data_IF_222980903508
#
_entry.id   IF_222980903508
#
_cell.length_a   1.000
_cell.length_b   1.000
_cell.length_c   1.000
_cell.angle_alpha   90.00
_cell.angle_beta   90.00
_cell.angle_gamma   90.00
#
_symmetry.space_group_name_H-M   'P 1'
#
loop_
_entity.id
_entity.type
_entity.pdbx_description
1 polymer ?
#
# COMPACT_ATOMS: atom_id res chain seq x y z
N UNK A 1 -41.04 -15.94 -54.61
CA UNK A 1 -40.52 -16.82 -53.62
C UNK A 1 -38.97 -17.06 -53.55
N UNK A 2 -38.25 -16.17 -53.11
CA UNK A 2 -37.17 -15.75 -53.35
C UNK A 2 -36.31 -14.74 -52.68
N UNK A 3 -36.78 -14.82 -51.37
CA UNK A 3 -35.94 -13.56 -50.76
C UNK A 3 -35.47 -13.25 -49.31
N UNK A 4 -36.26 -14.87 -48.19
CA UNK A 4 -35.80 -14.95 -47.29
C UNK A 4 -34.45 -15.36 -47.18
N UNK A 5 -33.73 -16.10 -47.86
CA UNK A 5 -32.33 -16.79 -47.30
C UNK A 5 -31.56 -15.70 -47.41
N UNK A 6 -31.87 -14.24 -48.32
CA UNK A 6 -30.45 -13.68 -48.06
C UNK A 6 -30.23 -12.94 -47.06
N UNK A 7 -31.28 -12.85 -45.74
CA UNK A 7 -31.87 -11.74 -45.05
C UNK A 7 -31.30 -12.82 -43.82
N UNK A 8 -31.27 -14.13 -43.80
CA UNK A 8 -30.51 -14.84 -42.48
C UNK A 8 -29.22 -15.27 -42.73
N UNK A 9 -28.71 -14.96 -44.01
CA UNK A 9 -27.39 -15.40 -44.33
C UNK A 9 -27.00 -13.55 -44.11
N UNK A 10 -27.21 -12.64 -44.20
CA UNK A 10 -26.75 -11.33 -43.81
C UNK A 10 -26.79 -11.27 -42.23
N UNK A 11 -27.55 -11.83 -41.51
CA UNK A 11 -27.99 -11.87 -40.29
C UNK A 11 -27.27 -12.57 -39.86
N UNK A 12 -26.47 -13.83 -40.09
CA UNK A 12 -25.67 -14.97 -39.49
C UNK A 12 -23.86 -14.39 -39.56
N UNK A 13 -24.12 -13.34 -41.31
CA UNK A 13 -22.84 -12.96 -41.30
C UNK A 13 -22.07 -12.11 -40.32
N UNK A 14 -23.29 -10.80 -40.09
CA UNK A 14 -23.59 -10.18 -39.38
C UNK A 14 -22.83 -10.41 -37.46
N UNK A 15 -23.90 -11.15 -37.07
CA UNK A 15 -23.38 -12.28 -36.03
C UNK A 15 -21.96 -13.01 -36.22
N UNK A 16 -21.45 -13.64 -37.21
CA UNK A 16 -19.95 -14.05 -37.22
C UNK A 16 -19.24 -12.77 -37.18
N UNK A 17 -19.18 -11.71 -37.79
CA UNK A 17 -18.62 -10.57 -37.28
C UNK A 17 -18.57 -10.15 -36.17
N UNK A 18 -19.55 -9.53 -35.49
CA UNK A 18 -20.27 -9.32 -34.30
C UNK A 18 -19.22 -10.45 -33.21
N UNK A 19 -18.94 -11.82 -33.48
CA UNK A 19 -18.74 -12.81 -32.85
C UNK A 19 -17.07 -12.75 -33.09
N UNK A 20 -16.56 -12.00 -33.98
CA UNK A 20 -15.02 -12.25 -35.10
C UNK A 20 -14.58 -10.82 -33.68
N UNK A 21 -15.15 -10.24 -33.90
CA UNK A 21 -14.76 -8.40 -33.12
C UNK A 21 -14.83 -8.14 -31.95
N UNK A 22 -16.12 -9.25 -31.32
CA UNK A 22 -16.48 -9.25 -29.73
C UNK A 22 -15.76 -10.90 -28.98
N UNK A 23 -15.09 -11.50 -30.15
CA UNK A 23 -14.46 -12.26 -29.23
C UNK A 23 -13.16 -11.92 -29.36
N UNK A 24 -12.68 -12.21 -27.83
CA UNK A 24 -11.40 -12.32 -27.42
C UNK A 24 -10.62 -13.26 -28.58
N UNK A 25 -9.59 -12.60 -29.56
CA UNK A 25 -9.33 -13.73 -30.56
C UNK A 25 -7.47 -14.16 -29.45
N UNK A 26 -8.52 -15.23 -29.17
CA UNK A 26 -8.08 -16.05 -28.06
C UNK A 26 -6.34 -16.90 -28.82
N UNK A 27 -5.99 -16.09 -29.58
CA UNK A 27 -4.43 -16.32 -30.18
C UNK A 27 -3.55 -15.18 -29.98
N UNK A 28 -3.58 -14.11 -29.01
CA UNK A 28 -2.39 -13.34 -28.56
C UNK A 28 -1.72 -14.24 -27.41
N UNK A 29 -0.32 -14.53 -28.00
CA UNK A 29 0.40 -15.23 -27.11
C UNK A 29 0.62 -14.67 -25.73
N UNK A 30 0.86 -15.85 -25.03
CA UNK A 30 0.92 -15.39 -23.53
C UNK A 30 1.89 -14.67 -23.13
N UNK A 31 1.77 -13.50 -23.08
CA UNK A 31 2.60 -12.26 -22.94
C UNK A 31 2.15 -12.53 -21.32
N UNK A 32 3.32 -13.25 -20.43
CA UNK A 32 3.51 -13.42 -18.85
C UNK A 32 3.29 -11.61 -18.96
N UNK A 33 1.80 -11.25 -18.04
CA UNK A 33 2.20 -9.91 -17.57
C UNK A 33 3.29 -10.16 -16.85
N UNK A 34 3.82 -8.78 -16.44
CA UNK A 34 5.18 -8.63 -15.51
C UNK A 34 4.24 -8.57 -14.24
N UNK A 35 5.10 -9.86 -13.51
CA UNK A 35 4.78 -9.69 -12.11
C UNK A 35 5.16 -8.28 -10.92
N UNK A 36 5.66 -8.15 -11.59
CA UNK A 36 5.79 -6.22 -11.05
C UNK A 36 5.21 -5.60 -12.03
N UNK A 37 4.59 -4.23 -10.78
CA UNK A 37 4.49 -2.77 -12.18
C UNK A 37 5.27 -2.45 -12.47
N UNK A 38 4.86 -1.65 -13.79
CA UNK A 38 6.04 -1.16 -14.70
C UNK A 38 6.84 0.16 -14.40
N UNK A 39 6.89 0.32 -13.28
CA UNK A 39 7.61 1.34 -12.61
C UNK A 39 8.75 0.87 -11.76
N UNK A 40 8.36 -0.28 -11.28
CA UNK A 40 9.30 -1.24 -10.75
C UNK A 40 10.92 -1.60 -11.49
N UNK A 41 11.70 -0.65 -11.08
CA UNK A 41 12.84 -0.83 -12.00
C UNK A 41 13.99 -0.66 -11.22
N UNK A 42 15.42 -0.50 -11.01
CA UNK A 42 16.72 -0.06 -10.82
C UNK A 42 16.57 1.59 -10.29
N UNK A 43 16.96 1.81 -9.56
CA UNK A 43 16.79 3.51 -9.44
C UNK A 43 15.29 4.21 -8.66
N UNK A 44 14.58 3.20 -8.83
CA UNK A 44 12.75 3.40 -7.98
C UNK A 44 12.87 3.95 -6.67
N UNK A 45 12.91 4.96 -6.47
CA UNK A 45 12.64 5.03 -5.00
C UNK A 45 11.06 5.70 -4.16
N UNK A 46 10.42 5.82 -3.23
CA UNK A 46 9.46 5.58 -2.75
C UNK A 46 10.09 6.55 -1.11
N UNK A 47 9.40 7.93 -0.75
CA UNK A 47 9.44 8.15 0.49
C UNK A 47 8.54 8.63 0.85
N UNK A 48 8.36 8.13 2.44
CA UNK A 48 6.81 8.46 3.17
C UNK A 48 7.21 8.90 4.05
N UNK A 49 6.37 10.10 5.23
CA UNK A 49 6.90 11.10 5.82
C UNK A 49 5.76 11.17 6.98
N UNK A 50 5.67 11.20 8.50
CA UNK A 50 4.51 11.43 9.35
C UNK A 50 5.50 12.94 9.89
N UNK A 51 4.96 14.04 9.48
CA UNK A 51 5.15 15.22 9.87
C UNK A 51 4.55 15.94 11.92
N UNK A 52 5.92 16.63 12.40
CA UNK A 52 5.71 17.33 13.53
C UNK A 52 4.97 18.42 13.02
N UNK A 53 4.54 19.03 13.38
CA UNK A 53 4.19 21.01 13.76
C UNK A 53 5.27 21.59 13.75
N UNK A 54 5.82 22.33 13.98
CA UNK A 54 6.53 23.53 13.99
C UNK A 54 6.69 23.82 15.50
N UNK A 55 5.55 23.80 16.09
CA UNK A 55 5.08 24.22 17.22
C UNK A 55 4.09 23.45 17.98
N UNK A 56 4.75 22.13 18.33
CA UNK A 56 4.19 21.11 18.89
C UNK A 56 3.72 21.23 20.20
N UNK A 57 2.51 20.84 20.72
CA UNK A 57 1.90 21.01 21.73
C UNK A 57 3.04 20.24 23.07
N UNK A 58 2.91 20.33 24.13
CA UNK A 58 3.67 19.99 25.37
C UNK A 58 2.98 18.24 25.31
N UNK A 59 4.23 17.43 25.51
CA UNK A 59 3.86 16.26 25.38
C UNK A 59 3.57 15.69 23.81
N UNK A 60 3.08 16.60 22.66
CA UNK A 60 3.14 15.66 21.41
C UNK A 60 4.52 14.94 20.90
N UNK A 61 4.12 13.77 21.16
CA UNK A 61 5.42 13.06 20.41
C UNK A 61 4.72 11.72 20.03
N UNK A 62 5.54 11.14 18.99
CA UNK A 62 5.49 9.78 18.23
C UNK A 62 6.35 8.83 18.99
N UNK A 63 5.55 7.64 19.41
CA UNK A 63 5.63 6.55 20.13
C UNK A 63 6.35 5.08 19.17
N UNK A 64 7.73 5.06 19.10
CA UNK A 64 7.98 4.41 18.40
C UNK A 64 8.63 2.61 19.37
N UNK A 65 8.13 1.22 19.58
CA UNK A 65 8.43 0.33 20.28
C UNK A 65 9.58 -0.56 19.17
N UNK A 66 10.76 -0.54 19.68
CA UNK A 66 11.74 -1.40 18.96
C UNK A 66 12.31 -2.66 19.73
N UNK A 67 12.50 -3.92 19.22
CA UNK A 67 12.76 -5.06 19.49
C UNK A 67 14.20 -5.38 19.61
N UNK A 68 14.72 -5.16 20.50
CA UNK A 68 16.65 -5.09 20.49
C UNK A 68 17.23 -6.12 19.79
N UNK A 69 16.96 -7.28 19.38
CA UNK A 69 17.03 -8.66 18.57
C UNK A 69 17.16 -8.27 17.16
N UNK A 70 16.40 -7.89 16.35
CA UNK A 70 16.00 -7.09 15.64
C UNK A 70 16.92 -5.61 14.59
N UNK A 71 17.16 -5.08 15.49
CA UNK A 71 17.95 -3.94 14.79
C UNK A 71 18.92 -3.93 14.49
N UNK A 72 19.06 -3.32 13.06
CA UNK A 72 20.44 -3.28 12.58
C UNK A 72 21.17 -2.79 13.44
N UNK A 73 22.59 -3.61 12.87
CA UNK A 73 23.87 -3.27 14.01
C UNK A 73 24.41 -1.58 13.62
N UNK A 74 24.09 -1.25 12.70
CA UNK A 74 24.35 -0.17 12.08
C UNK A 74 23.81 1.44 12.64
N UNK A 75 24.25 2.63 13.24
CA UNK A 75 23.47 3.47 13.55
C UNK A 75 22.62 3.86 14.62
N UNK A 76 22.82 3.03 15.75
CA UNK A 76 22.22 3.00 16.92
C UNK A 76 23.42 3.65 18.14
N UNK A 77 23.24 4.51 18.70
CA UNK A 77 23.81 4.36 19.57
C UNK A 77 24.01 3.73 20.69
N UNK A 78 25.26 3.64 21.27
CA UNK A 78 25.85 2.57 22.43
C UNK A 78 25.02 2.80 23.55
N UNK A 79 24.54 4.11 23.65
CA UNK A 79 23.28 4.87 25.09
C UNK A 79 22.02 4.35 24.97
N UNK A 80 21.69 3.63 23.76
CA UNK A 80 20.68 3.30 23.57
C UNK A 80 21.12 1.76 23.68
N UNK A 81 22.02 0.87 23.05
CA UNK A 81 22.15 -0.37 22.90
C UNK A 81 22.52 -1.09 24.17
N UNK A 82 23.63 -0.17 24.94
CA UNK A 82 24.11 -0.85 26.75
C UNK A 82 23.15 -1.30 27.54
N UNK A 83 22.00 -0.77 27.72
CA UNK A 83 20.66 -1.14 28.77
C UNK A 83 19.66 -1.97 28.32
N UNK A 84 20.19 -2.18 26.99
CA UNK A 84 18.92 -3.22 26.10
C UNK A 84 18.90 -4.52 26.64
N UNK A 85 17.61 -4.95 27.56
CA UNK A 85 17.24 -6.33 27.65
C UNK A 85 16.75 -6.59 26.69
N UNK A 86 17.10 -7.86 26.36
CA UNK A 86 16.49 -8.36 24.76
C UNK A 86 15.16 -9.39 25.02
N UNK A 87 14.56 -9.55 26.52
CA UNK A 87 13.46 -9.76 26.81
C UNK A 87 12.40 -9.41 26.81
N UNK A 88 12.47 -7.79 25.81
CA UNK A 88 11.50 -6.56 26.44
C UNK A 88 11.69 -5.58 24.90
N UNK A 89 10.88 -4.58 24.72
CA UNK A 89 10.75 -3.64 23.58
C UNK A 89 11.38 -2.26 24.50
N UNK A 90 12.32 -1.93 23.56
CA UNK A 90 12.34 0.25 23.91
C UNK A 90 11.42 0.49 23.21
N UNK A 91 11.26 1.66 24.25
CA UNK A 91 10.51 2.81 23.72
C UNK A 91 11.46 4.12 23.53
N UNK A 92 11.27 4.38 22.04
CA UNK A 92 11.60 5.49 21.69
C UNK A 92 10.66 6.90 21.71
N UNK A 93 10.78 7.34 21.89
CA UNK A 93 10.21 9.11 21.51
C UNK A 93 10.71 9.86 20.91
N UNK A 94 9.78 10.27 19.48
CA UNK A 94 10.25 10.82 18.35
C UNK A 94 9.11 12.13 18.11
N UNK A 95 10.09 13.58 18.50
CA UNK A 95 9.82 14.64 18.87
C UNK A 95 10.09 15.65 17.11
N UNK A 96 10.60 14.74 16.33
CA UNK A 96 10.49 15.37 15.29
C UNK A 96 9.98 14.72 13.29
N UNK A 97 10.04 15.13 12.78
CA UNK A 97 9.69 14.48 11.52
C UNK A 97 10.47 13.66 11.58
N UNK A 98 9.65 12.55 10.72
CA UNK A 98 10.06 10.98 10.86
C UNK A 98 9.90 10.33 8.94
N UNK A 99 11.15 9.92 8.25
CA UNK A 99 11.23 9.93 6.43
C UNK A 99 11.33 8.31 6.67
N UNK A 100 10.53 7.73 5.72
CA UNK A 100 11.03 6.25 5.56
C UNK A 100 11.10 6.39 4.21
N UNK A 101 12.24 5.61 3.58
CA UNK A 101 12.72 5.69 2.16
C UNK A 101 12.79 4.42 2.12
N UNK A 102 11.99 4.06 0.66
CA UNK A 102 11.97 2.62 -0.46
C UNK A 102 12.75 2.82 -1.29
N UNK A 103 13.83 1.86 -1.43
CA UNK A 103 14.53 2.07 -3.25
C UNK A 103 14.82 0.24 -3.57
N UNK A 104 14.37 0.82 -4.65
CA UNK A 104 14.73 -0.58 -5.10
C UNK A 104 15.87 -0.76 -6.31
N UNK A 105 16.88 -1.09 -6.00
CA UNK A 105 18.02 -1.26 -6.39
C UNK A 105 18.79 -3.07 -6.66
N UNK A 106 19.29 -3.15 -7.88
CA UNK A 106 19.98 -4.36 -8.49
C UNK A 106 18.82 -5.56 -8.79
N UNK A 107 18.06 -4.87 -9.53
CA UNK A 107 17.19 -5.55 -10.08
C UNK A 107 17.37 -6.72 -11.42
N UNK A 108 17.14 -7.79 -11.04
CA UNK A 108 17.28 -9.00 -12.06
C UNK A 108 16.13 -9.55 -12.76
N UNK A 109 15.81 -10.37 -13.23
CA UNK A 109 14.75 -11.22 -14.00
C UNK A 109 13.51 -11.99 -12.66
N UNK A 110 14.35 -12.43 -11.47
CA UNK A 110 13.93 -12.88 -10.32
C UNK A 110 13.78 -12.58 -8.74
N UNK A 111 14.39 -11.22 -8.71
CA UNK A 111 14.90 -11.18 -7.78
C UNK A 111 15.23 -9.30 -7.71
N UNK A 112 15.13 -8.63 -6.54
CA UNK A 112 15.41 -7.02 -6.37
C UNK A 112 16.10 -6.91 -5.06
N UNK A 113 16.96 -6.26 -4.70
CA UNK A 113 17.35 -5.79 -3.34
C UNK A 113 16.57 -4.49 -3.34
N UNK A 114 16.13 -4.34 -1.86
CA UNK A 114 15.00 -3.01 -1.33
C UNK A 114 15.84 -2.75 -0.48
N UNK A 115 16.28 -1.32 -0.80
CA UNK A 115 17.05 -0.78 0.40
C UNK A 115 15.68 -0.13 1.45
N UNK A 116 16.17 0.09 2.66
CA UNK A 116 14.66 0.47 3.32
C UNK A 116 15.67 1.36 4.75
N UNK A 117 15.18 2.49 4.54
CA UNK A 117 15.97 3.26 5.68
C UNK A 117 14.56 4.30 6.42
N UNK A 118 14.52 4.38 7.74
CA UNK A 118 13.69 4.93 7.94
C UNK A 118 14.48 6.08 9.14
N UNK A 119 14.53 7.61 8.98
CA UNK A 119 14.96 8.27 9.95
C UNK A 119 13.90 8.87 10.63
N UNK A 120 14.43 9.22 11.66
CA UNK A 120 13.72 9.48 13.19
C UNK A 120 14.15 10.79 13.52
N UNK A 121 13.99 12.21 13.43
CA UNK A 121 14.22 13.14 14.19
C UNK A 121 13.89 13.44 15.61
N UNK A 122 14.95 14.04 16.21
CA UNK A 122 14.91 14.18 17.78
C UNK A 122 14.06 12.98 18.93
N UNK A 123 15.23 11.89 18.48
CA UNK A 123 14.56 11.03 19.72
C UNK A 123 15.13 10.81 20.67
N UNK A 124 14.27 10.33 21.65
CA UNK A 124 14.31 9.98 23.22
C UNK A 124 14.14 8.85 23.18
N UNK A 125 15.16 8.09 24.10
CA UNK A 125 15.10 6.95 24.41
C UNK A 125 15.06 6.84 25.98
N UNK A 126 15.28 7.75 26.55
CA UNK A 126 15.78 7.86 28.08
C UNK A 126 16.09 9.33 28.68
N UNK A 127 15.46 9.83 29.52
CA UNK A 127 15.12 11.12 29.80
C UNK A 127 16.58 11.68 30.16
N UNK A 128 16.31 12.99 29.46
CA UNK A 128 17.86 13.66 29.40
C UNK A 128 18.80 13.24 28.22
N UNK A 129 18.39 12.36 27.14
CA UNK A 129 19.55 12.31 26.08
C UNK A 129 18.58 12.31 24.71
N UNK A 130 18.67 13.31 24.38
CA UNK A 130 18.24 14.02 22.76
C UNK A 130 19.34 13.41 21.80
N UNK A 131 18.64 12.37 20.43
CA UNK A 131 19.27 12.09 19.47
C UNK A 131 19.03 12.73 18.32
N UNK A 132 19.96 13.54 17.77
CA UNK A 132 19.37 14.90 16.73
C UNK A 132 18.31 14.09 15.42
N UNK A 133 19.12 12.97 14.99
CA UNK A 133 18.43 12.23 14.17
C UNK A 133 19.13 10.45 14.18
N UNK A 134 18.54 9.95 14.38
CA UNK A 134 18.95 8.34 14.01
C UNK A 134 18.58 7.53 12.38
N UNK A 135 18.69 7.12 12.41
CA UNK A 135 18.74 6.62 10.62
C UNK A 135 19.00 4.69 11.29
N UNK A 136 17.90 3.92 11.26
CA UNK A 136 17.70 2.85 10.90
C UNK A 136 17.66 2.24 9.29
N UNK A 137 18.57 1.69 8.53
CA UNK A 137 18.81 0.88 7.64
C UNK A 137 18.96 -0.44 7.25
N UNK A 138 18.31 -0.96 6.56
CA UNK A 138 18.68 -2.51 5.95
C UNK A 138 18.31 -3.16 4.33
N UNK A 139 19.12 -3.80 3.88
CA UNK A 139 18.60 -4.06 2.48
C UNK A 139 17.72 -5.86 2.78
N UNK A 140 16.99 -5.63 2.12
CA UNK A 140 15.99 -7.00 1.74
C UNK A 140 16.17 -7.48 0.43
N UNK A 141 16.37 -9.22 0.48
CA UNK A 141 16.29 -9.58 -0.85
C UNK A 141 14.63 -9.35 -0.97
N UNK A 142 14.28 -9.36 -1.97
CA UNK A 142 12.88 -9.66 -2.78
C UNK A 142 12.84 -10.72 -3.66
N UNK A 143 11.82 -11.47 -3.22
CA UNK A 143 12.14 -12.82 -4.83
C UNK A 143 10.46 -12.34 -4.96
N UNK A 144 10.42 -11.45 -6.54
CA UNK A 144 9.65 -11.21 -7.83
C UNK A 144 8.32 -12.08 -8.13
N UNK A 145 8.56 -13.61 -8.08
CA UNK A 145 8.17 -14.52 -8.36
C UNK A 145 6.92 -14.53 -7.19
N UNK A 146 7.45 -14.51 -6.25
CA UNK A 146 6.39 -15.11 -4.95
C UNK A 146 5.92 -13.37 -4.20
N UNK A 147 6.28 -12.20 -4.83
CA UNK A 147 6.43 -10.72 -4.38
C UNK A 147 6.70 -10.87 -2.57
N UNK A 148 7.37 -11.97 -1.84
CA UNK A 148 7.89 -11.98 -0.96
C UNK A 148 9.34 -11.44 -0.78
N UNK A 149 9.51 -10.93 0.85
CA UNK A 149 11.14 -10.30 1.33
C UNK A 149 11.09 -11.33 2.16
N UNK A 150 13.04 -11.29 1.83
CA UNK A 150 13.45 -12.60 2.60
C UNK A 150 14.95 -11.71 3.35
N UNK A 151 15.61 -12.39 4.39
CA UNK A 151 16.68 -11.82 5.12
C UNK A 151 17.94 -12.86 4.32
N UNK A 152 18.93 -12.16 4.72
CA UNK A 152 20.61 -12.73 4.37
C UNK A 152 20.28 -13.86 4.18
N UNK A 153 19.86 -14.63 5.28
CA UNK A 153 20.14 -16.18 5.56
C UNK A 153 19.20 -16.75 5.05
N UNK A 154 18.06 -16.49 4.29
CA UNK A 154 17.13 -17.07 3.54
C UNK A 154 15.60 -17.02 4.18
N UNK A 155 15.38 -16.44 5.64
CA UNK A 155 14.52 -16.60 6.21
C UNK A 155 13.21 -15.77 5.62
N UNK A 156 11.94 -16.39 5.32
CA UNK A 156 10.93 -15.25 4.65
C UNK A 156 10.65 -14.12 5.81
N UNK A 157 10.09 -13.10 5.45
CA UNK A 157 9.87 -11.69 6.15
C UNK A 157 8.52 -11.71 5.98
N UNK A 158 7.65 -11.24 4.55
CA UNK A 158 6.83 -11.11 4.20
C UNK A 158 6.54 -10.22 3.13
N UNK A 159 5.52 -9.86 2.24
CA UNK A 159 5.11 -9.63 1.18
C UNK A 159 5.11 -7.76 1.16
N UNK A 160 5.50 -7.40 0.58
CA UNK A 160 5.84 -5.46 0.38
C UNK A 160 4.11 -4.59 0.93
N UNK A 161 4.69 -3.88 1.77
CA UNK A 161 2.97 -2.90 2.27
C UNK A 161 3.27 -1.71 1.34
N UNK A 162 4.02 -1.29 1.08
CA UNK A 162 4.37 0.51 0.77
C UNK A 162 4.10 0.18 -0.94
N UNK A 163 4.53 -0.83 -1.49
CA UNK A 163 3.40 -1.29 -2.74
C UNK A 163 3.25 -2.33 -3.22
N UNK A 164 2.37 -2.83 -3.69
CA UNK A 164 2.01 -4.09 -4.59
C UNK A 164 1.58 -4.00 -5.85
N UNK A 165 1.31 -5.07 -5.98
CA UNK A 165 0.92 -5.61 -7.80
C UNK A 165 -0.36 -5.39 -7.85
N UNK A 166 -1.18 -4.61 -8.47
CA UNK A 166 -2.40 -3.99 -8.25
C UNK A 166 -3.28 -5.11 -9.02
N UNK A 167 -2.66 -5.85 -9.96
CA UNK A 167 -3.19 -7.54 -11.02
C UNK A 167 -2.82 -8.35 -9.91
N UNK A 168 -2.23 -8.49 -8.78
CA UNK A 168 -2.05 -9.65 -8.29
C UNK A 168 -1.95 -9.37 -6.91
N UNK A 169 -3.23 -8.79 -6.05
CA UNK A 169 -3.50 -8.00 -4.95
C UNK A 169 -3.24 -9.04 -3.82
N UNK A 170 -2.44 -8.79 -2.72
CA UNK A 170 -2.89 -9.72 -1.31
C UNK A 170 -4.16 -9.81 -1.09
N UNK A 171 -4.52 -11.01 -0.64
CA UNK A 171 -5.25 -12.03 -0.10
C UNK A 171 -6.05 -12.08 1.35
N UNK A 172 -7.28 -12.11 1.77
CA UNK A 172 -7.53 -12.21 3.14
C UNK A 172 -6.93 -13.35 3.28
N UNK A 173 -6.40 -13.46 4.85
CA UNK A 173 -5.67 -14.63 5.36
C UNK A 173 -4.08 -14.41 4.91
N UNK A 174 -3.45 -14.03 3.91
CA UNK A 174 -2.29 -13.85 3.61
C UNK A 174 -1.52 -13.04 4.96
N UNK A 175 -0.36 -13.45 4.98
CA UNK A 175 0.35 -13.36 6.26
C UNK A 175 1.23 -11.99 5.87
N UNK A 176 1.14 -10.92 6.77
CA UNK A 176 1.81 -9.38 6.49
C UNK A 176 3.71 -9.87 7.09
N UNK A 177 3.50 -10.57 8.08
CA UNK A 177 4.41 -10.76 8.47
C UNK A 177 4.57 -12.30 8.75
N UNK A 178 5.59 -12.68 7.95
CA UNK A 178 5.53 -14.51 8.18
C UNK A 178 5.93 -15.30 9.44
N UNK A 179 5.47 -16.23 10.48
CA UNK A 179 5.28 -16.87 11.25
C UNK A 179 7.02 -17.42 11.75
N UNK A 180 7.77 -17.97 10.23
CA UNK A 180 8.68 -18.48 10.58
C UNK A 180 9.75 -17.20 11.32
N UNK A 181 9.83 -15.98 10.58
CA UNK A 181 10.37 -14.85 11.10
C UNK A 181 9.64 -14.39 12.35
N UNK A 182 8.70 -14.54 12.96
CA UNK A 182 8.42 -13.53 14.30
C UNK A 182 9.34 -15.04 14.92
N UNK A 183 9.42 -16.43 14.55
CA UNK A 183 9.83 -17.55 15.77
C UNK A 183 11.14 -17.32 15.58
N UNK A 184 11.64 -17.15 14.58
CA UNK A 184 13.20 -16.87 14.97
C UNK A 184 13.94 -15.74 15.70
N UNK A 185 13.32 -14.42 15.89
CA UNK A 185 13.51 -13.75 16.89
C UNK A 185 12.75 -13.70 18.12
N UNK A 186 11.92 -14.83 18.65
CA UNK A 186 11.14 -15.05 19.61
C UNK A 186 9.78 -14.54 19.66
N UNK A 187 9.46 -13.70 18.89
CA UNK A 187 8.32 -13.05 18.42
C UNK A 187 7.17 -13.78 18.87
N UNK A 188 6.14 -13.44 19.90
CA UNK A 188 4.87 -14.12 19.71
C UNK A 188 4.18 -13.11 19.76
N UNK A 189 3.31 -13.66 18.61
CA UNK A 189 2.29 -13.28 18.14
C UNK A 189 1.45 -14.08 17.25
N UNK A 190 -0.16 -14.02 17.04
CA UNK A 190 -1.03 -14.50 16.79
C UNK A 190 -0.39 -14.63 15.16
N UNK A 191 -1.20 -15.11 14.40
CA UNK A 191 -0.92 -14.60 12.91
C UNK A 191 -1.18 -13.41 12.19
N UNK A 192 -0.42 -12.25 11.70
CA UNK A 192 -0.90 -11.18 11.18
C UNK A 192 -1.09 -11.44 10.16
N UNK A 193 -2.28 -11.54 9.75
CA UNK A 193 -2.90 -11.40 8.15
C UNK A 193 -3.93 -10.74 7.74
N UNK A 194 -3.84 -10.73 6.70
CA UNK A 194 -4.91 -9.33 5.72
C UNK A 194 -6.26 -9.91 6.28
N UNK A 195 -6.72 -8.82 6.72
CA UNK A 195 -8.53 -8.93 6.99
C UNK A 195 -9.61 -8.84 6.25
N UNK A 196 -9.23 -7.86 5.04
CA UNK A 196 -9.85 -6.89 4.34
C UNK A 196 -9.17 -6.45 3.18
N UNK A 197 -10.39 -6.32 2.23
CA UNK A 197 -9.35 -5.76 0.83
C UNK A 197 -10.45 -5.25 0.20
N UNK A 198 -10.89 -3.84 -0.10
CA UNK A 198 -11.48 -3.07 -0.46
C UNK A 198 -11.18 -2.09 -1.55
N UNK A 199 -12.37 -1.79 -2.46
CA UNK A 199 -12.35 -0.61 -3.59
C UNK A 199 -12.71 0.51 -3.54
N UNK A 200 -14.15 0.32 -2.43
CA UNK A 200 -14.88 1.26 -2.32
C UNK A 200 -15.07 2.44 -0.71
N UNK A 201 -13.64 2.34 -0.10
CA UNK A 201 -13.22 3.23 1.33
C UNK A 201 -13.33 3.93 0.46
N UNK A 202 -14.00 5.27 1.11
CA UNK A 202 -14.00 6.58 0.92
C UNK A 202 -14.06 7.02 -0.63
N UNK A 203 -14.56 6.17 -1.45
CA UNK A 203 -14.91 6.18 -2.54
C UNK A 203 -15.48 7.66 -3.24
N UNK A 204 -15.63 8.34 -2.61
CA UNK A 204 -16.23 9.96 -2.91
C UNK A 204 -15.21 10.93 -2.30
N UNK A 205 -14.08 10.57 -1.50
CA UNK A 205 -13.23 11.74 -1.00
C UNK A 205 -11.90 11.87 -1.91
N UNK A 206 -11.41 12.87 -1.90
CA UNK A 206 -10.09 13.66 -1.80
C UNK A 206 -9.26 13.12 -0.71
N UNK A 207 -8.30 12.37 -1.08
CA UNK A 207 -7.56 12.12 -0.12
C UNK A 207 -6.07 12.90 0.05
N UNK A 208 -5.66 14.08 0.58
CA UNK A 208 -4.49 15.20 1.02
C UNK A 208 -3.43 14.45 1.75
N UNK A 209 -2.36 14.67 0.24
CA UNK A 209 -0.92 13.98 1.26
C UNK A 209 0.00 15.02 1.08
N UNK A 210 1.00 14.83 1.23
CA UNK A 210 2.02 16.08 1.07
C UNK A 210 2.76 15.80 -0.24
N UNK A 211 2.57 14.66 -0.89
CA UNK A 211 3.09 14.79 -2.41
C UNK A 211 2.10 15.65 -3.13
N UNK A 212 0.97 14.78 -3.56
CA UNK A 212 -0.34 15.47 -3.90
C UNK A 212 -1.57 14.85 -3.35
N UNK A 213 -2.86 15.90 -4.17
CA UNK A 213 -4.34 15.19 -3.73
C UNK A 213 -4.20 13.96 -4.95
N UNK A 214 -4.74 13.07 -4.14
CA UNK A 214 -5.69 11.67 -4.60
C UNK A 214 -7.03 11.77 -5.01
N UNK A 215 -7.23 11.48 -6.03
CA UNK A 215 -8.88 11.29 -6.47
C UNK A 215 -8.78 9.51 -6.22
N UNK A 216 -10.81 9.32 -5.30
CA UNK A 216 -10.76 7.95 -5.84
C UNK A 216 -10.75 7.22 -7.56
N UNK A 217 -11.02 5.81 -7.04
CA UNK A 217 -11.24 4.96 -6.13
C UNK A 217 -9.64 4.67 -5.88
N UNK A 218 -9.75 3.94 -4.52
CA UNK A 218 -8.39 3.97 -3.91
C UNK A 218 -8.73 2.26 -3.61
N UNK A 219 -7.47 1.59 -3.24
CA UNK A 219 -7.48 0.27 -2.78
C UNK A 219 -6.79 0.39 -1.37
N UNK A 220 -7.91 -0.11 -0.56
CA UNK A 220 -7.86 -0.34 1.11
C UNK A 220 -7.58 -1.58 0.80
N UNK A 221 -6.58 -1.78 2.29
CA UNK A 221 -6.00 -3.36 3.13
C UNK A 221 -6.12 -3.21 4.24
N UNK A 222 -6.86 -3.71 5.08
CA UNK A 222 -6.59 -3.70 6.60
C UNK A 222 -5.94 -5.09 6.70
N UNK A 223 -5.18 -5.22 8.07
CA UNK A 223 -4.25 -6.14 8.13
C UNK A 223 -4.96 -6.33 9.45
N UNK A 224 -4.69 -7.47 10.58
CA UNK A 224 -4.64 -7.67 12.19
C UNK A 224 -3.88 -8.77 12.40
N UNK A 225 -3.38 -8.42 13.55
CA UNK A 225 -2.86 -9.65 14.44
C UNK A 225 -3.10 -9.55 16.07
N UNK A 226 -3.75 -10.51 16.53
CA UNK A 226 -3.71 -10.47 18.21
C UNK A 226 -2.58 -10.69 18.73
N UNK A 227 -2.27 -9.77 19.83
CA UNK A 227 -1.15 -10.30 20.67
C UNK A 227 0.03 -10.18 20.53
N UNK A 228 0.72 -9.23 20.05
CA UNK A 228 2.73 -9.49 20.03
C UNK A 228 2.77 -9.05 21.15
N UNK A 229 3.76 -9.93 21.88
CA UNK A 229 4.25 -9.97 23.41
C UNK A 229 5.09 -9.07 23.76
N UNK A 230 5.44 -7.65 23.91
CA UNK A 230 6.42 -6.83 23.92
C UNK A 230 7.12 -6.52 25.21
N UNK A 231 6.64 -7.75 26.27
CA UNK A 231 7.58 -8.00 27.62
C UNK A 231 7.18 -9.44 27.93
N UNK A 232 8.34 -10.38 27.66
CA UNK A 232 8.16 -11.48 28.22
C UNK A 232 8.14 -12.05 29.92
N UNK A 233 8.71 -11.18 30.55
CA UNK A 233 8.52 -11.41 31.77
C UNK A 233 6.86 -11.44 32.42
N UNK A 234 6.87 -9.98 32.11
CA UNK A 234 5.25 -9.59 32.66
C UNK A 234 3.83 -9.89 31.60
N UNK A 235 4.35 -10.69 30.46
CA UNK A 235 2.91 -10.96 29.68
C UNK A 235 2.42 -9.20 28.69
N UNK A 236 2.85 -8.67 28.79
CA UNK A 236 2.57 -7.30 28.37
C UNK A 236 2.18 -7.38 26.50
N UNK A 237 0.96 -7.19 26.05
CA UNK A 237 0.78 -7.46 24.71
C UNK A 237 -0.01 -6.42 24.14
N UNK A 238 0.10 -6.40 23.21
CA UNK A 238 -1.09 -5.01 21.96
C UNK A 238 -1.19 -6.04 21.16
N UNK A 239 -2.11 -5.23 20.49
CA UNK A 239 -3.36 -5.57 19.25
C UNK A 239 -2.64 -4.98 17.83
N UNK A 240 -2.41 -5.89 16.79
CA UNK A 240 -1.91 -5.04 15.79
C UNK A 240 -2.90 -4.77 14.78
N UNK A 241 -2.83 -3.31 14.42
CA UNK A 241 -3.82 -3.33 13.24
C UNK A 241 -3.16 -2.58 12.21
N UNK A 242 -3.01 -2.67 10.50
CA UNK A 242 -1.80 -2.04 9.82
C UNK A 242 -3.24 -1.51 8.90
N UNK A 243 -4.03 -0.34 8.19
CA UNK A 243 -4.61 -0.20 7.67
C UNK A 243 -4.00 0.68 6.43
N UNK A 244 -3.84 0.33 5.22
CA UNK A 244 -2.74 0.52 4.14
C UNK A 244 -3.55 0.91 2.86
N UNK A 245 -3.63 2.40 2.37
CA UNK A 245 -4.22 2.96 1.30
C UNK A 245 -3.52 3.11 -0.11
N UNK A 246 -3.86 2.38 -1.36
CA UNK A 246 -3.02 2.60 -2.69
C UNK A 246 -3.62 2.95 -3.56
N UNK A 247 -2.99 3.37 -4.49
CA UNK A 247 -2.85 4.07 -5.67
C UNK A 247 -3.67 2.93 -6.66
N UNK A 248 -4.59 2.75 -7.31
CA UNK A 248 -4.87 1.66 -7.78
C UNK A 248 -4.66 1.24 -9.12
N UNK A 249 -3.69 2.30 -9.84
CA UNK A 249 -3.22 2.12 -11.05
C UNK A 249 -2.03 1.64 -11.14
N UNK A 250 -1.08 2.08 -10.11
CA UNK A 250 0.17 2.00 -9.83
C UNK A 250 0.41 0.66 -8.49
N UNK A 251 -0.63 0.94 -7.81
CA UNK A 251 -0.18 -0.25 -6.87
C UNK A 251 0.61 0.51 -5.63
N UNK A 252 1.08 1.71 -5.60
CA UNK A 252 1.93 2.43 -4.74
C UNK A 252 0.76 2.78 -3.89
N UNK A 253 1.73 2.70 -2.20
CA UNK A 253 1.08 3.19 -1.18
C UNK A 253 1.39 4.40 -1.07
N UNK A 254 -0.42 4.93 -1.26
CA UNK A 254 -0.50 6.67 -0.30
C UNK A 254 0.02 6.51 0.86
N UNK A 255 -1.17 6.12 1.41
CA UNK A 255 -0.69 6.54 3.07
C UNK A 255 -1.68 5.00 3.98
N UNK A 256 -1.44 4.93 5.19
CA UNK A 256 -1.46 4.35 6.08
C UNK A 256 -1.97 4.77 7.16
N UNK A 257 -3.38 4.85 7.57
CA UNK A 257 -4.11 4.75 8.59
C UNK A 257 -3.41 4.35 10.05
N UNK A 258 -3.71 3.45 10.29
CA UNK A 258 -2.31 2.85 11.65
C UNK A 258 -1.60 1.74 10.59
N UNK A 259 -0.63 1.61 11.40
CA UNK A 259 0.77 1.15 10.98
C UNK A 259 1.73 0.72 11.84
N UNK A 260 0.69 0.01 12.91
CA UNK A 260 1.61 -0.93 14.08
C UNK A 260 2.92 -2.04 13.39
N UNK A 261 3.04 -2.80 11.86
CA UNK A 261 3.53 -3.50 12.15
C UNK A 261 3.61 -4.06 10.15
N UNK A 262 4.53 -3.81 9.82
CA UNK A 262 5.03 -3.97 8.45
C UNK A 262 6.32 -4.76 8.36
N UNK A 263 6.56 -5.40 7.34
CA UNK A 263 7.66 -6.08 6.30
C UNK A 263 8.99 -5.21 6.72
N UNK A 264 8.52 -4.20 5.74
CA UNK A 264 9.47 -2.76 6.15
C UNK A 264 10.44 -2.49 7.13
N UNK A 265 8.91 -2.43 8.41
CA UNK A 265 9.28 -1.60 9.65
C UNK A 265 9.41 -2.97 10.76
N UNK A 266 9.29 -3.97 10.59
CA UNK A 266 9.95 -4.94 11.54
C UNK A 266 11.19 -5.16 11.15
N UNK A 267 11.97 -5.37 9.64
CA UNK A 267 12.98 -5.57 9.39
C UNK A 267 13.90 -4.42 9.93
N UNK A 268 13.67 -3.53 10.17
CA UNK A 268 14.15 -2.45 10.82
C UNK A 268 14.06 -2.68 12.52
N UNK A 269 13.36 -3.72 12.86
CA UNK A 269 13.56 -4.08 14.41
C UNK A 269 11.96 -3.32 14.77
N UNK A 270 11.39 -2.66 14.17
CA UNK A 270 10.34 -1.97 14.80
C UNK A 270 8.50 -2.48 14.73
N UNK A 271 8.73 -2.89 16.05
CA UNK A 271 7.36 -3.77 16.29
C UNK A 271 6.38 -2.97 16.93
N UNK A 272 6.10 -1.88 16.82
CA UNK A 272 5.31 -1.25 17.25
C UNK A 272 5.22 0.41 16.80
N UNK A 273 4.58 0.91 15.75
CA UNK A 273 4.51 2.33 15.51
C UNK A 273 2.86 3.39 16.49
N UNK A 274 3.47 3.91 17.11
CA UNK A 274 1.67 4.66 17.94
C UNK A 274 2.10 6.27 17.28
N UNK A 275 2.19 6.49 16.10
CA UNK A 275 2.62 7.91 15.47
C UNK A 275 1.52 8.50 14.34
N UNK A 276 1.45 9.61 14.26
CA UNK A 276 0.51 10.24 13.21
C UNK A 276 1.24 11.08 12.63
N UNK A 277 0.93 11.57 11.61
CA UNK A 277 1.18 12.88 10.99
C UNK A 277 0.45 13.91 11.82
N UNK A 278 1.43 14.44 12.37
CA UNK A 278 0.29 15.41 13.55
C UNK A 278 0.15 16.77 13.20
N UNK A 279 0.63 16.63 11.56
CA UNK A 279 -0.05 18.21 10.48
C UNK A 279 -0.56 17.89 9.59
N UNK A 280 -1.36 17.04 8.86
CA UNK A 280 -2.12 16.15 8.52
C UNK A 280 -3.12 15.87 9.48
N UNK A 281 -3.06 15.49 10.83
CA UNK A 281 -4.10 15.21 11.50
C UNK A 281 -4.93 16.59 11.86
N UNK A 282 -3.96 17.75 12.58
CA UNK A 282 -4.75 18.95 12.73
C UNK A 282 -5.45 19.12 12.05
N UNK A 283 -5.17 18.85 10.58
CA UNK A 283 -5.81 19.73 9.31
C UNK A 283 -7.10 18.64 9.22
N UNK A 284 -6.91 17.48 9.35
CA UNK A 284 -8.22 16.57 9.21
C UNK A 284 -9.34 16.50 10.34
N UNK A 285 -8.96 17.35 11.67
CA UNK A 285 -9.77 17.48 12.67
C UNK A 285 -10.50 18.93 12.52
N UNK A 286 -9.88 19.70 12.15
CA UNK A 286 -10.38 21.13 11.68
C UNK A 286 -11.60 20.53 10.46
N UNK A 287 -11.08 19.93 9.67
CA UNK A 287 -12.00 19.60 8.33
C UNK A 287 -13.41 18.96 8.96
N UNK A 288 -13.07 18.04 9.78
CA UNK A 288 -14.45 18.04 10.78
C UNK A 288 -14.91 18.59 11.27
N UNK A 289 -14.72 19.41 11.98
CA UNK A 289 -15.25 20.89 12.70
C UNK A 289 -16.10 21.67 11.87
N UNK A 290 -15.47 21.93 10.23
CA UNK A 290 -16.00 22.62 9.38
C UNK A 290 -17.06 21.73 8.88
N UNK A 291 -17.40 20.32 8.91
CA UNK A 291 -18.40 19.56 8.24
C UNK A 291 -17.97 19.39 6.55
N UNK A 292 -16.79 19.08 7.00
CA UNK A 292 -16.24 19.18 5.03
C UNK A 292 -15.67 17.75 4.92
N UNK A 293 -15.62 16.73 5.90
CA UNK A 293 -15.27 15.43 6.10
C UNK A 293 -16.09 14.48 5.10
N UNK A 294 -16.78 14.88 4.93
CA UNK A 294 -17.61 14.08 3.91
C UNK A 294 -17.04 13.66 2.43
N UNK A 295 -16.19 14.89 2.44
CA UNK A 295 -15.70 14.98 0.66
C UNK A 295 -14.03 15.07 0.61
N UNK A 296 -13.58 15.51 1.68
CA UNK A 296 -12.25 15.30 1.58
C UNK A 296 -11.72 14.67 3.22
N UNK A 297 -10.56 14.26 3.09
CA UNK A 297 -9.72 13.43 4.42
C UNK A 297 -8.37 13.93 3.97
N UNK A 298 -7.90 14.02 4.81
CA UNK A 298 -6.09 14.29 5.27
C UNK A 298 -5.33 12.71 6.02
N UNK A 299 -5.00 12.35 5.34
CA UNK A 299 -4.30 11.34 5.46
C UNK A 299 -2.86 11.25 7.01
N UNK A 300 -3.38 11.05 8.10
CA UNK A 300 -2.79 10.20 9.23
C UNK A 300 -1.46 9.67 9.76
N UNK A 301 -1.31 8.42 8.77
CA UNK A 301 -0.24 7.59 8.74
C UNK A 301 0.79 8.54 8.30
N UNK A 302 1.81 7.50 7.70
CA UNK A 302 3.07 7.90 6.69
C UNK A 302 1.99 8.09 5.76
N UNK A 303 2.75 9.21 4.79
CA UNK A 303 2.29 9.76 4.01
C UNK A 303 3.36 9.52 2.65
N UNK A 304 2.76 9.51 1.47
CA UNK A 304 3.78 9.69 0.15
C UNK A 304 4.37 11.16 0.12
N UNK A 305 5.34 10.85 -0.11
CA UNK A 305 6.10 12.70 0.26
C UNK A 305 7.12 12.64 -0.63
N UNK A 306 7.56 11.80 -1.44
CA UNK A 306 8.50 12.53 -2.74
C UNK A 306 8.55 10.36 -3.50
N UNK A 307 8.56 10.61 -4.78
CA UNK A 307 8.86 9.81 -5.31
C UNK A 307 9.35 10.10 -7.26
N UNK A 308 10.18 9.41 -7.92
CA UNK A 308 10.29 9.47 -9.13
C UNK A 308 9.43 8.80 -9.69
N UNK A 309 8.41 7.76 -9.34
CA UNK A 309 7.55 7.22 -10.18
C UNK A 309 6.44 8.25 -10.73
N UNK A 310 5.80 7.77 -11.96
CA UNK A 310 4.93 8.95 -12.68
C UNK A 310 3.46 8.65 -11.90
N UNK A 311 2.94 8.93 -11.19
CA UNK A 311 1.61 9.10 -10.79
C UNK A 311 0.88 9.28 -11.96
N UNK A 312 -0.65 8.71 -11.94
CA UNK A 312 -1.46 9.16 -13.10
C UNK A 312 -2.16 10.48 -12.61
N UNK A 313 -2.32 11.23 -13.76
CA UNK A 313 -3.22 12.28 -13.17
C UNK A 313 -4.37 12.35 -13.66
N UNK A 314 -5.24 12.35 -11.93
CA UNK A 314 -6.94 12.03 -12.22
C UNK A 314 -7.28 13.91 -12.13
N UNK A 315 -6.87 14.45 -13.18
CA UNK A 315 -7.98 15.71 -13.06
C UNK A 315 -9.33 15.89 -12.95
N UNK A 316 -10.21 16.55 -12.19
CA UNK A 316 -11.77 16.62 -12.18
C UNK A 316 -12.70 15.93 -13.50
N UNK A 317 -11.87 15.54 -14.39
CA UNK A 317 -12.53 15.17 -15.60
C UNK A 317 -12.66 14.09 -16.08
N UNK A 318 -11.82 13.38 -15.41
CA UNK A 318 -11.27 11.83 -15.87
C UNK A 318 -11.92 10.95 -15.18
N UNK A 319 -13.28 10.72 -15.28
CA UNK A 319 -14.21 9.24 -14.84
C UNK A 319 -12.65 8.30 -15.29
N UNK A 320 -12.78 7.20 -14.36
CA UNK A 320 -12.10 6.00 -14.17
C UNK A 320 -12.78 5.69 -15.76
N UNK A 321 -11.17 4.94 -16.55
CA UNK A 321 -11.64 4.17 -17.55
C UNK A 321 -12.12 2.76 -17.22
N UNK A 322 -12.70 2.55 -16.19
CA UNK A 322 -13.39 1.11 -16.14
C UNK A 322 -13.97 0.62 -17.22
N UNK A 323 -13.65 -0.66 -18.06
CA UNK A 323 -14.27 -1.72 -18.46
C UNK A 323 -15.76 -1.37 -18.49
N UNK A 324 -16.16 -1.07 -17.78
CA UNK A 324 -17.82 -0.95 -17.57
C UNK A 324 -18.12 -0.09 -18.18
N UNK A 325 -17.73 1.66 -18.51
CA UNK A 325 -17.82 2.20 -19.55
C UNK A 325 -18.06 1.91 -21.37
N UNK A 326 -16.94 1.15 -21.18
CA UNK A 326 -17.00 0.51 -23.01
C UNK A 326 -18.03 -0.71 -23.18
N UNK A 327 -18.09 -1.35 -21.95
CA UNK A 327 -19.62 -2.35 -21.91
C UNK A 327 -20.66 -1.58 -22.28
N UNK A 328 -20.75 -0.16 -21.47
CA UNK A 328 -22.24 0.67 -21.41
C UNK A 328 -22.34 1.39 -22.86
N UNK A 329 -20.98 1.55 -23.32
CA UNK A 329 -21.05 2.02 -24.54
C UNK A 329 -21.34 1.77 -25.89
N UNK A 330 -20.69 0.15 -25.53
CA UNK A 330 -21.22 -1.14 -26.70
C UNK A 330 -22.69 -1.36 -26.79
N UNK A 331 -22.94 -1.50 -25.07
CA UNK A 331 -24.63 -1.62 -24.75
C UNK A 331 -25.78 -0.66 -25.38
N UNK A 332 -25.16 0.43 -25.65
CA UNK A 332 -25.48 1.46 -25.90
C UNK A 332 -25.77 1.66 -27.62
N UNK A 333 -24.97 1.44 -27.97
CA UNK A 333 -24.62 0.95 -29.54
C UNK A 333 -25.65 0.00 -30.10
N UNK A 334 -25.24 -1.07 -29.02
CA UNK A 334 -26.19 -2.15 -29.81
C UNK A 334 -27.79 -1.48 -29.81
N UNK A 335 -28.14 -1.20 -28.90
CA UNK A 335 -29.48 -0.90 -28.35
C UNK A 335 -29.93 0.23 -29.51
N UNK A 336 -28.57 1.10 -30.18
CA UNK A 336 -29.87 2.13 -30.59
C UNK A 336 -29.65 0.93 -32.40
N UNK A 337 -28.24 0.33 -32.85
CA UNK A 337 -28.80 -0.50 -33.81
C UNK A 337 -29.85 -1.52 -33.83
N UNK A 338 -30.49 -1.83 -32.95
CA UNK A 338 -31.66 -3.07 -32.52
C UNK A 338 -32.84 -1.71 -32.88
N UNK A 339 -32.99 -0.96 -32.05
CA UNK A 339 -34.07 0.29 -32.23
C UNK A 339 -34.11 0.83 -33.70
N UNK A 340 -33.03 0.99 -34.68
CA UNK A 340 -33.68 1.52 -35.81
C UNK A 340 -33.49 0.42 -36.77
N UNK A 341 -33.39 -1.20 -36.32
CA UNK A 341 -33.75 -2.00 -36.84
C UNK A 341 -35.18 -2.48 -36.91
N UNK A 342 -35.72 -2.39 -35.74
CA UNK A 342 -36.95 -2.55 -35.43
C UNK A 342 -38.27 -1.69 -35.78
N UNK A 343 -37.80 -0.42 -36.16
CA UNK A 343 -38.24 0.88 -36.45
C UNK A 343 -38.78 0.78 -38.25
N UNK A 344 -37.31 -0.16 -39.08
CA UNK A 344 -37.27 -0.10 -40.42
C UNK A 344 -38.26 -1.33 -40.66
N UNK A 345 -38.64 -2.32 -39.68
CA UNK A 345 -39.10 -3.46 -40.15
C UNK A 345 -40.60 -3.56 -39.77
N UNK A 346 -41.14 -2.35 -38.80
CA UNK A 346 -42.49 -2.08 -38.76
C UNK A 346 -42.71 -0.18 -39.72
N UNK A 347 -41.99 0.07 -41.04
CA UNK A 347 -42.03 1.04 -41.70
C UNK A 347 -41.93 0.19 -42.83
N UNK A 348 -42.09 -1.11 -43.02
CA UNK A 348 -42.50 -2.01 -44.46
C UNK A 348 -43.55 -2.92 -43.79
#
# INVERSE_FOLDING_TARGET
MISEGNSVRRAVLFFLILFLVVSPFSGAQSIEKPKTPSWFRDGTYLVYTMMMPTNPKKGEVNVIEVWPRLLPPQGIPKSIIEDLDNSSTVTLLVSGDMYLTIKIVNTTSDTAYVQIELELNNVSAKQGIIIPRLSLKKTLLLNLTEMLYYEEDGTPIGSPMFFVNPLHLPKEDDYIVVPAFLKKYGLISDRITIKNVSYTWMENRVLHTHYKDFMPPYLYVEGRGLYLVYNRQTGGSFDIVTQLVYDIDTGILITTGLCDITPELVSLGIVKVIALDRVNSRKLYKLIDEGKADKEWYAQGFNLYDTNVKLPDYGSGRSPSTPVKYFFVLSLVVLAMTALWTERRWKR
#
